data_IF_936184024280
#
_entry.id   IF_936184024280
#
_cell.length_a   1.000
_cell.length_b   1.000
_cell.length_c   1.000
_cell.angle_alpha   90.00
_cell.angle_beta   90.00
_cell.angle_gamma   90.00
#
_symmetry.space_group_name_H-M   'P 1'
#
loop_
_entity.id
_entity.type
_entity.pdbx_description
1 polymer ?
#
# COMPACT_ATOMS: atom_id res chain seq x y z
N UNK A 1 23.71 -18.60 11.61
CA UNK A 1 22.95 -19.21 13.00
C UNK A 1 23.48 -19.00 14.54
N UNK A 2 23.13 -18.36 15.17
CA UNK A 2 23.66 -17.62 17.10
C UNK A 2 23.83 -18.99 17.47
N UNK A 3 25.07 -19.38 18.15
CA UNK A 3 25.39 -19.84 18.85
C UNK A 3 25.13 -20.05 20.05
N UNK A 4 24.22 -20.75 20.66
CA UNK A 4 23.58 -21.32 21.80
C UNK A 4 24.46 -21.00 22.99
N UNK A 5 24.33 -20.24 23.49
CA UNK A 5 25.35 -20.16 25.14
C UNK A 5 24.19 -20.91 25.90
N UNK A 6 25.24 -21.82 26.61
CA UNK A 6 24.40 -22.74 27.69
C UNK A 6 24.45 -21.63 29.02
N UNK A 7 24.36 -20.96 29.67
CA UNK A 7 24.05 -20.18 30.44
C UNK A 7 22.36 -19.47 30.87
N UNK A 8 21.24 -20.34 31.69
CA UNK A 8 20.42 -20.50 32.30
C UNK A 8 19.85 -19.03 32.46
N UNK A 9 19.63 -18.09 31.70
CA UNK A 9 18.26 -16.91 31.82
C UNK A 9 17.46 -17.21 30.11
N UNK A 10 16.95 -18.01 30.17
CA UNK A 10 15.95 -17.82 28.66
C UNK A 10 15.55 -16.32 28.48
N UNK A 11 15.71 -15.38 27.53
CA UNK A 11 15.21 -14.51 27.43
C UNK A 11 13.92 -14.51 26.72
N UNK A 12 12.83 -14.38 27.43
CA UNK A 12 11.48 -14.19 27.09
C UNK A 12 11.34 -13.34 25.79
N UNK A 13 11.04 -13.57 25.03
CA UNK A 13 11.03 -12.79 23.85
C UNK A 13 9.30 -12.81 23.53
N UNK A 14 8.69 -11.55 23.84
CA UNK A 14 7.45 -11.04 23.79
C UNK A 14 7.22 -11.01 22.45
N UNK A 15 6.52 -11.29 21.20
CA UNK A 15 5.72 -10.38 20.26
C UNK A 15 5.25 -9.03 20.42
N UNK A 16 5.50 -8.09 20.06
CA UNK A 16 4.09 -7.03 19.87
C UNK A 16 3.75 -7.02 19.37
N UNK A 17 2.16 -6.53 19.58
CA UNK A 17 0.78 -6.44 18.71
C UNK A 17 1.17 -4.88 17.74
N UNK A 18 1.47 -5.22 16.56
CA UNK A 18 0.87 -4.20 15.69
C UNK A 18 -0.24 -3.11 16.12
N UNK A 19 -0.24 -1.86 16.32
CA UNK A 19 -1.33 -1.39 16.65
C UNK A 19 -2.43 -0.83 15.41
N UNK A 20 -3.49 -0.35 15.65
CA UNK A 20 -4.65 0.34 14.92
C UNK A 20 -4.88 -0.37 13.97
N UNK A 21 -5.65 -2.19 13.90
CA UNK A 21 -5.76 -3.40 13.81
C UNK A 21 -6.75 -3.75 13.82
N UNK A 22 -8.02 -4.08 13.99
CA UNK A 22 -8.80 -5.11 15.32
C UNK A 22 -8.72 -6.79 15.08
N UNK A 23 -7.53 -7.20 14.85
CA UNK A 23 -6.62 -8.62 14.93
C UNK A 23 -5.26 -8.46 15.24
N UNK A 24 -5.03 -9.46 15.78
CA UNK A 24 -3.56 -9.82 16.33
C UNK A 24 -2.57 -10.17 14.79
N UNK A 25 -2.10 -9.43 14.84
CA UNK A 25 -0.04 -9.32 14.11
C UNK A 25 0.84 -8.74 14.58
N UNK A 26 1.72 -9.89 14.64
CA UNK A 26 2.99 -9.09 15.54
C UNK A 26 3.55 -7.91 14.44
N UNK A 27 4.37 -6.72 15.38
CA UNK A 27 4.93 -5.44 14.98
C UNK A 27 6.08 -6.48 14.28
N UNK A 28 7.01 -6.37 12.78
CA UNK A 28 8.15 -6.67 12.32
C UNK A 28 8.92 -5.70 13.09
N UNK A 29 10.26 -5.78 13.57
CA UNK A 29 11.40 -5.08 13.86
C UNK A 29 12.48 -5.48 13.66
N UNK A 30 13.14 -5.50 12.33
CA UNK A 30 13.26 -4.49 12.02
C UNK A 30 11.95 -4.92 10.52
N UNK A 31 11.25 -3.81 9.85
CA UNK A 31 10.25 -4.06 9.16
C UNK A 31 10.95 -4.97 7.79
N UNK A 32 9.64 -5.74 6.95
CA UNK A 32 10.04 -6.43 5.92
C UNK A 32 10.69 -5.52 4.91
N UNK A 33 11.87 -5.65 4.10
CA UNK A 33 12.15 -5.10 2.98
C UNK A 33 13.30 -4.35 3.36
N UNK A 34 13.89 -4.30 4.84
CA UNK A 34 15.05 -3.72 5.55
C UNK A 34 16.30 -4.59 5.30
N UNK A 35 17.53 -4.05 4.87
CA UNK A 35 18.96 -4.77 4.84
C UNK A 35 19.24 -5.25 6.29
N UNK A 36 19.72 -6.04 6.16
CA UNK A 36 20.48 -6.77 7.40
C UNK A 36 22.03 -6.12 7.58
N UNK A 37 22.42 -5.58 6.03
CA UNK A 37 23.78 -4.97 6.35
C UNK A 37 23.70 -3.67 6.05
N UNK A 38 24.97 -2.70 6.03
CA UNK A 38 25.04 -1.55 5.71
C UNK A 38 25.18 -1.52 4.19
N UNK A 39 24.18 -0.81 3.54
CA UNK A 39 24.15 -1.28 2.21
C UNK A 39 25.01 0.58 1.52
N UNK A 40 25.55 0.43 0.28
CA UNK A 40 26.03 1.13 -0.48
C UNK A 40 25.34 2.32 -0.57
N UNK A 41 25.41 3.90 -0.59
CA UNK A 41 24.26 4.70 -1.06
C UNK A 41 23.92 4.62 -2.72
N UNK A 42 22.58 4.48 -2.51
CA UNK A 42 22.25 5.05 -4.49
C UNK A 42 22.02 3.28 -4.34
N UNK A 43 22.39 2.43 -4.04
CA UNK A 43 21.77 0.79 -4.13
C UNK A 43 20.29 0.54 -4.11
N UNK A 44 19.77 -0.45 -4.25
CA UNK A 44 18.14 -1.13 -4.08
C UNK A 44 17.76 -0.88 -2.99
N UNK A 45 18.42 -1.41 -2.05
CA UNK A 45 17.94 -1.43 -0.45
C UNK A 45 18.81 -0.67 0.35
N UNK A 46 19.28 0.47 -0.02
CA UNK A 46 19.45 1.52 0.81
C UNK A 46 18.70 2.66 1.37
N UNK A 47 18.32 3.41 2.10
CA UNK A 47 17.93 4.10 2.57
C UNK A 47 17.92 5.06 1.74
N UNK A 48 16.13 5.93 1.58
CA UNK A 48 15.93 7.00 0.27
C UNK A 48 14.79 7.44 1.49
N UNK A 49 15.65 9.33 1.60
CA UNK A 49 14.62 10.34 2.64
C UNK A 49 14.08 10.93 1.21
N UNK A 50 12.98 11.61 1.35
CA UNK A 50 12.03 12.23 0.38
C UNK A 50 11.00 13.27 1.51
N UNK A 51 11.83 14.28 1.58
CA UNK A 51 11.77 15.37 2.40
C UNK A 51 12.08 14.84 4.01
N UNK A 52 10.72 14.52 4.89
CA UNK A 52 10.77 14.13 6.24
C UNK A 52 10.30 12.48 5.82
N UNK A 53 10.15 11.90 5.00
CA UNK A 53 9.57 11.00 5.25
C UNK A 53 10.84 9.96 4.73
N UNK A 54 11.04 9.01 5.48
CA UNK A 54 12.63 8.00 5.33
C UNK A 54 11.81 6.24 5.11
N UNK A 55 12.33 5.93 3.93
CA UNK A 55 11.69 4.73 3.38
C UNK A 55 13.39 3.85 3.63
N UNK A 56 12.78 2.65 4.02
CA UNK A 56 13.87 1.41 4.09
C UNK A 56 14.55 0.41 2.56
N UNK A 57 14.09 0.73 1.34
CA UNK A 57 14.67 0.53 0.69
C UNK A 57 14.32 1.52 -0.77
N UNK A 58 14.69 1.53 -1.93
CA UNK A 58 14.29 2.13 -2.97
C UNK A 58 13.41 1.25 -3.71
N UNK A 59 12.41 0.32 -3.33
CA UNK A 59 11.42 -0.37 -3.94
C UNK A 59 10.57 0.61 -3.67
N UNK A 60 9.38 0.75 -5.02
CA UNK A 60 8.11 1.70 -4.95
C UNK A 60 7.06 0.72 -5.92
N UNK A 61 6.06 0.44 -5.34
CA UNK A 61 5.05 -0.02 -5.92
C UNK A 61 4.16 0.94 -6.44
N UNK A 62 4.11 1.28 -8.02
CA UNK A 62 3.84 2.41 -8.49
C UNK A 62 2.04 2.11 -8.71
N UNK A 63 1.47 3.13 -8.44
CA UNK A 63 -0.60 3.05 -8.74
C UNK A 63 -0.69 2.10 -9.65
N UNK A 64 -1.52 1.76 -9.63
CA UNK A 64 -2.16 0.51 -10.94
C UNK A 64 -3.64 0.09 -10.85
N UNK A 65 -4.47 1.16 -12.01
CA UNK A 65 -5.85 0.95 -11.22
C UNK A 65 -6.20 -0.35 -11.46
N UNK A 66 -7.28 -0.62 -10.00
CA UNK A 66 -7.64 -2.13 -9.99
C UNK A 66 -9.29 -2.50 -10.50
N UNK A 67 -10.10 -1.16 -11.59
CA UNK A 67 -11.25 -1.34 -11.41
C UNK A 67 -12.02 -1.88 -10.89
N UNK A 68 -12.19 -1.77 -9.49
CA UNK A 68 -12.67 -2.45 -8.10
C UNK A 68 -13.59 -1.89 -7.33
N UNK A 69 -13.71 -0.47 -7.06
CA UNK A 69 -14.35 0.47 -6.54
C UNK A 69 -15.91 0.15 -6.68
N UNK A 70 -16.76 0.80 -5.46
CA UNK A 70 -18.16 0.69 -6.30
C UNK A 70 -18.74 2.62 -5.82
N UNK A 71 -19.11 2.86 -6.46
CA UNK A 71 -18.82 4.59 -6.64
C UNK A 71 -18.24 5.36 -5.44
N UNK A 72 -17.01 5.09 -6.44
CA UNK A 72 -15.44 5.91 -5.70
C UNK A 72 -15.42 5.20 -4.62
N UNK A 73 -15.83 3.99 -3.87
CA UNK A 73 -15.23 3.80 -2.64
C UNK A 73 -15.10 2.38 -2.53
N UNK A 74 -13.30 2.21 -2.04
CA UNK A 74 -12.84 0.95 -1.85
C UNK A 74 -13.39 -0.16 -1.39
N UNK A 75 -13.11 -1.33 -1.83
CA UNK A 75 -13.32 -2.79 -1.65
C UNK A 75 -12.61 -3.18 -0.79
N UNK A 76 -12.93 -4.72 -0.36
CA UNK A 76 -11.91 -5.60 0.19
C UNK A 76 -10.92 -6.15 -0.69
N UNK A 77 -11.36 -5.98 -2.12
CA UNK A 77 -10.12 -5.98 -2.98
C UNK A 77 -9.39 -5.23 -2.91
N UNK A 78 -8.81 -3.88 -2.77
CA UNK A 78 -8.12 -3.08 -2.71
C UNK A 78 -7.47 -3.33 -1.53
N UNK A 79 -7.70 -3.74 -0.36
CA UNK A 79 -7.22 -4.04 0.92
C UNK A 79 -6.51 -5.30 0.46
N UNK A 80 -6.85 -6.41 0.05
CA UNK A 80 -6.21 -7.81 -0.55
C UNK A 80 -4.63 -7.14 -1.48
N UNK A 81 -5.37 -6.10 -2.14
CA UNK A 81 -3.89 -5.81 -2.94
C UNK A 81 -3.10 -4.72 -2.35
N UNK A 82 -3.64 -3.87 -1.81
CA UNK A 82 -2.28 -3.08 -1.47
C UNK A 82 -1.72 -3.73 -0.27
N UNK A 83 -2.34 -4.58 0.48
CA UNK A 83 -1.87 -5.59 1.91
C UNK A 83 -0.84 -6.46 1.38
N UNK A 84 -0.96 -6.87 0.55
CA UNK A 84 -0.15 -8.27 -0.07
C UNK A 84 1.26 -7.42 -0.64
N UNK A 85 1.22 -6.54 -1.22
CA UNK A 85 2.23 -5.44 -1.48
C UNK A 85 3.00 -5.20 0.17
N UNK A 86 2.16 -4.76 0.71
CA UNK A 86 2.91 -4.24 2.13
C UNK A 86 3.79 -5.32 2.89
N UNK A 87 3.03 -6.35 3.18
CA UNK A 87 3.91 -7.89 3.46
C UNK A 87 4.99 -8.16 2.97
N UNK A 88 5.15 -7.44 1.79
CA UNK A 88 6.72 -8.20 1.05
C UNK A 88 7.52 -6.84 1.45
N UNK A 89 6.90 -5.89 1.86
CA UNK A 89 8.51 -4.95 2.26
C UNK A 89 8.74 -3.49 1.28
N UNK A 90 8.17 -3.51 0.50
CA UNK A 90 8.41 -2.44 0.00
C UNK A 90 9.00 -0.77 0.42
N UNK A 91 9.47 -0.17 -0.39
CA UNK A 91 9.40 1.16 0.77
C UNK A 91 8.77 2.39 0.64
N UNK A 92 8.01 1.90 -0.63
CA UNK A 92 6.74 2.99 -0.60
C UNK A 92 5.83 2.17 -1.48
N UNK A 93 4.01 2.11 -1.30
CA UNK A 93 3.25 1.86 -1.72
C UNK A 93 2.41 3.28 -2.27
N UNK A 94 2.28 3.40 -3.77
CA UNK A 94 1.74 4.35 -4.09
C UNK A 94 -0.33 3.43 -4.19
N UNK A 95 -1.55 3.90 -4.07
CA UNK A 95 -2.72 3.75 -4.20
C UNK A 95 -2.97 4.00 -5.47
N UNK A 96 -3.75 3.08 -6.46
CA UNK A 96 -4.62 3.84 -7.64
C UNK A 96 -4.78 5.20 -8.09
N UNK A 97 -5.32 5.75 -8.54
CA UNK A 97 -5.68 6.79 -8.79
C UNK A 97 -6.95 7.09 -8.32
N UNK A 98 -7.22 7.81 -7.00
CA UNK A 98 -8.28 8.24 -6.42
C UNK A 98 -9.05 9.91 -7.21
N UNK A 99 -10.93 9.52 -7.84
CA UNK A 99 -10.80 10.76 -8.21
C UNK A 99 -11.16 11.99 -7.48
N UNK A 100 -11.16 13.29 -7.62
CA UNK A 100 -11.15 14.33 -7.06
C UNK A 100 -12.38 14.60 -7.05
N UNK A 101 -12.92 14.30 -7.88
CA UNK A 101 -15.35 14.56 -8.00
C UNK A 101 -15.14 13.13 -8.87
N UNK A 102 -16.60 12.52 -8.75
CA UNK A 102 -17.11 11.30 -9.35
C UNK A 102 -17.52 11.59 -11.31
N UNK A 103 -17.21 12.90 -11.63
CA UNK A 103 -16.63 12.75 -13.29
C UNK A 103 -15.27 12.67 -13.48
N UNK A 104 -14.62 12.90 -12.59
CA UNK A 104 -13.41 12.89 -12.84
C UNK A 104 -12.57 11.66 -12.62
N UNK A 105 -13.15 10.60 -12.18
CA UNK A 105 -13.12 8.91 -12.70
C UNK A 105 -13.13 8.74 -13.98
N UNK A 106 -11.62 7.76 -14.25
CA UNK A 106 -11.35 7.23 -15.55
C UNK A 106 -12.41 6.13 -16.10
N UNK A 107 -12.86 5.41 -15.55
CA UNK A 107 -14.04 4.19 -15.36
C UNK A 107 -15.50 4.42 -14.47
N UNK A 108 -16.15 4.15 -14.29
CA UNK A 108 -17.43 4.02 -13.26
C UNK A 108 -16.95 2.73 -11.67
N UNK A 109 -15.96 1.82 -12.52
CA UNK A 109 -15.31 1.33 -10.82
C UNK A 109 -13.68 1.59 -10.77
N UNK A 110 -13.70 3.10 -10.46
CA UNK A 110 -12.85 3.82 -10.17
C UNK A 110 -12.56 4.24 -8.87
N UNK A 111 -11.53 4.06 -7.71
CA UNK A 111 -11.33 4.88 -6.66
C UNK A 111 -11.96 6.34 -6.62
N UNK A 112 -12.24 6.72 -5.82
CA UNK A 112 -13.03 8.40 -5.59
C UNK A 112 -12.09 8.60 -4.00
N UNK A 113 -12.19 9.96 -3.87
CA UNK A 113 -12.45 11.12 -2.58
C UNK A 113 -12.70 12.17 -2.45
N UNK A 114 -13.78 11.93 -3.05
CA UNK A 114 -14.33 13.34 -3.02
C UNK A 114 -16.17 13.07 -2.32
N UNK A 115 -16.12 12.19 -1.17
CA UNK A 115 -17.06 11.92 -0.65
C UNK A 115 -16.61 11.60 0.85
N UNK A 116 -17.05 11.60 2.02
CA UNK A 116 -16.70 11.22 3.47
C UNK A 116 -16.75 10.00 3.41
N UNK A 117 -17.45 9.00 2.62
CA UNK A 117 -18.01 7.30 2.76
C UNK A 117 -16.82 6.93 2.41
N UNK A 118 -15.85 7.28 1.47
CA UNK A 118 -15.09 6.91 0.84
C UNK A 118 -13.66 6.81 1.79
N UNK A 119 -13.93 7.44 2.78
CA UNK A 119 -12.52 7.52 3.93
C UNK A 119 -12.73 6.71 4.91
N UNK A 120 -13.44 5.85 5.15
CA UNK A 120 -13.42 4.41 6.14
C UNK A 120 -12.35 3.57 5.58
N UNK A 121 -13.02 2.53 4.26
CA UNK A 121 -12.44 1.92 3.90
C UNK A 121 -11.22 2.33 3.30
N UNK A 122 -10.76 3.56 2.69
CA UNK A 122 -9.12 4.01 3.23
C UNK A 122 -8.22 3.84 4.16
N UNK A 123 -8.88 4.22 5.02
CA UNK A 123 -8.32 4.70 5.97
C UNK A 123 -7.83 3.12 6.98
N UNK A 124 -9.02 1.47 6.63
CA UNK A 124 -8.63 0.90 7.43
C UNK A 124 -7.82 -0.24 5.98
N UNK A 125 -7.63 0.00 5.27
CA UNK A 125 -6.16 0.17 4.19
C UNK A 125 -5.09 0.69 4.46
N UNK A 126 -5.17 1.91 4.89
CA UNK A 126 -3.74 2.51 5.67
C UNK A 126 -3.45 1.83 6.88
N UNK A 127 -4.36 1.81 7.66
CA UNK A 127 -3.74 1.37 8.99
C UNK A 127 -3.26 -0.62 8.96
N UNK A 128 -3.90 -1.19 8.19
CA UNK A 128 -3.02 -2.39 7.74
C UNK A 128 -2.14 -2.53 7.07
N UNK A 129 -1.83 -1.44 6.34
CA UNK A 129 -0.40 -1.30 5.27
C UNK A 129 0.62 -0.82 6.46
N UNK A 130 0.40 0.46 7.63
CA UNK A 130 1.34 0.97 8.69
C UNK A 130 1.50 -0.57 9.33
N UNK A 131 0.27 -1.01 10.00
CA UNK A 131 0.58 -2.20 11.02
C UNK A 131 1.81 -3.45 10.48
N UNK A 132 2.34 -3.28 8.65
CA UNK A 132 2.99 -4.57 8.40
C UNK A 132 4.56 -3.48 8.12
N UNK A 133 4.40 -2.48 8.85
CA UNK A 133 5.26 -1.10 8.75
C UNK A 133 5.79 -0.37 7.92
N UNK A 134 4.95 -0.94 6.37
CA UNK A 134 5.07 -0.39 5.33
C UNK A 134 4.96 1.26 5.36
N UNK A 135 4.75 1.76 4.43
CA UNK A 135 4.77 3.18 4.14
C UNK A 135 3.71 3.34 2.70
N UNK A 136 2.37 3.93 2.74
CA UNK A 136 2.08 4.20 1.64
C UNK A 136 1.48 5.93 1.58
N UNK A 137 1.13 6.29 0.37
CA UNK A 137 0.90 7.36 -0.81
C UNK A 137 -0.45 7.15 -1.43
N UNK A 138 -1.15 8.29 -1.75
CA UNK A 138 -2.28 8.12 -2.48
C UNK A 138 -2.32 9.39 -3.38
N UNK A 139 -2.14 8.37 -4.58
CA UNK A 139 -2.45 9.17 -5.89
C UNK A 139 -3.72 9.96 -6.13
N UNK A 140 -3.51 11.21 -6.42
CA UNK A 140 -5.23 12.00 -6.62
C UNK A 140 -5.43 12.84 -7.92
N UNK A 141 -6.31 12.17 -9.01
CA UNK A 141 -6.31 13.19 -9.96
C UNK A 141 -7.76 13.22 -10.48
N UNK A 142 -7.73 13.52 -11.55
CA UNK A 142 -9.35 13.85 -12.57
C UNK A 142 -8.64 13.89 -14.44
N UNK A 143 -9.61 12.58 -14.49
CA UNK A 143 -9.26 12.36 -16.01
C UNK A 143 -9.56 13.30 -16.56
N UNK A 144 -10.46 14.33 -17.29
CA UNK A 144 -10.75 15.44 -17.78
C UNK A 144 -11.25 14.50 -18.79
N UNK A 145 -10.58 14.88 -20.12
CA UNK A 145 -11.79 14.89 -21.55
C UNK A 145 -11.33 13.39 -21.66
N UNK A 146 -10.37 12.65 -20.74
CA UNK A 146 -9.96 11.07 -21.05
C UNK A 146 -11.20 10.28 -20.08
N UNK A 147 -12.02 10.77 -19.18
CA UNK A 147 -12.80 10.45 -18.46
C UNK A 147 -13.89 9.34 -19.42
N UNK A 148 -14.44 8.77 -18.36
CA UNK A 148 -16.01 7.71 -19.00
C UNK A 148 -15.22 6.55 -19.73
N UNK A 149 -14.33 6.54 -19.70
CA UNK A 149 -13.99 4.98 -19.86
C UNK A 149 -14.68 4.31 -19.60
N UNK A 150 -14.91 2.80 -20.27
CA UNK A 150 -15.24 1.40 -19.99
C UNK A 150 -13.88 0.79 -19.41
N UNK A 151 -13.70 -0.49 -18.98
CA UNK A 151 -12.42 -1.11 -18.32
C UNK A 151 -11.78 -2.05 -18.97
N UNK A 152 -10.97 -2.02 -19.27
CA UNK A 152 -9.85 -2.31 -20.23
C UNK A 152 -10.16 -3.85 -20.85
N UNK A 153 -10.54 -4.74 -19.89
CA UNK A 153 -11.55 -5.86 -21.01
C UNK A 153 -12.66 -5.94 -21.18
N UNK A 154 -13.73 -5.07 -21.40
CA UNK A 154 -14.74 -4.52 -21.53
C UNK A 154 -14.63 -3.90 -22.98
N UNK A 155 -13.38 -3.25 -23.56
CA UNK A 155 -12.99 -2.79 -24.57
C UNK A 155 -12.18 -3.64 -25.74
N UNK A 156 -11.86 -4.53 -25.63
CA UNK A 156 -11.25 -5.56 -26.14
C UNK A 156 -12.82 -6.05 -27.35
N UNK A 157 -13.46 -6.51 -26.69
CA UNK A 157 -14.99 -6.41 -27.48
C UNK A 157 -15.68 -5.87 -28.21
N UNK A 158 -15.33 -4.40 -28.16
CA UNK A 158 -15.63 -3.49 -28.62
C UNK A 158 -15.13 -2.76 -29.37
N UNK A 159 -14.31 -3.38 -30.25
CA UNK A 159 -13.51 -2.42 -31.20
C UNK A 159 -13.90 -1.04 -32.03
N UNK A 160 -14.87 -1.46 -32.38
CA UNK A 160 -16.00 0.08 -32.30
C UNK A 160 -16.47 1.12 -31.50
N UNK A 161 -15.20 2.55 -31.59
CA UNK A 161 -15.50 3.82 -30.85
C UNK A 161 -15.20 4.31 -31.93
#
# INVERSE_FOLDING_TARGET
MPKCEANGHHKIIINKEAPNVPFYTPVQDPPAGTSYDVQPEGSLFSLIKIRNLTLQNRIFVSPMCQYSAKDGVMTPWHKQHLGSFAARGPGLIVTEVNAVSPEGRISPEDAGIYDDGQLGPLRDIVDFVHSQGAKIAIQIGHAGRKASTVVPWLDRKNTAF
#
